data_IF_994346267544
#
_entry.id   IF_994346267544
#
_cell.length_a   1.000
_cell.length_b   1.000
_cell.length_c   1.000
_cell.angle_alpha   90.00
_cell.angle_beta   90.00
_cell.angle_gamma   90.00
#
_symmetry.space_group_name_H-M   'P 1'
#
loop_
_entity.id
_entity.type
_entity.pdbx_description
1 polymer ?
#
# COMPACT_ATOMS: atom_id res chain seq x y z
N UNK A 1 -37.83 -13.72 -21.20
CA UNK A 1 -36.53 -12.76 -21.36
C UNK A 1 -35.57 -13.34 -19.88
N UNK A 2 -34.77 -14.26 -20.81
CA UNK A 2 -33.85 -14.69 -19.74
C UNK A 2 -32.76 -13.67 -18.67
N UNK A 3 -32.84 -13.88 -17.75
CA UNK A 3 -32.28 -12.69 -16.87
C UNK A 3 -30.57 -13.68 -17.00
N UNK A 4 -29.30 -12.50 -17.53
CA UNK A 4 -27.92 -12.77 -17.67
C UNK A 4 -27.52 -13.20 -16.40
N UNK A 5 -26.99 -14.79 -16.19
CA UNK A 5 -26.28 -15.00 -14.82
C UNK A 5 -25.28 -14.06 -14.65
N UNK A 6 -24.98 -13.27 -13.97
CA UNK A 6 -23.42 -12.85 -13.98
C UNK A 6 -22.56 -13.60 -13.51
N UNK A 7 -21.66 -13.77 -14.57
CA UNK A 7 -20.39 -14.80 -14.57
C UNK A 7 -19.72 -14.19 -13.06
N UNK A 8 -19.73 -15.22 -11.97
CA UNK A 8 -18.87 -15.37 -10.51
C UNK A 8 -17.49 -14.97 -11.68
N UNK A 9 -16.96 -13.89 -11.32
CA UNK A 9 -15.31 -13.24 -11.83
C UNK A 9 -14.70 -14.17 -10.72
N UNK A 10 -13.95 -15.30 -11.42
CA UNK A 10 -12.72 -16.26 -10.90
C UNK A 10 -11.40 -15.23 -10.09
N UNK A 11 -11.92 -14.75 -8.89
CA UNK A 11 -10.39 -14.33 -8.43
C UNK A 11 -9.24 -15.55 -8.77
N UNK A 12 -8.55 -14.56 -8.72
CA UNK A 12 -6.71 -15.13 -9.42
C UNK A 12 -5.91 -15.45 -7.96
N UNK A 13 -5.36 -16.62 -8.61
CA UNK A 13 -4.24 -17.54 -7.93
C UNK A 13 -3.66 -17.01 -6.71
N UNK A 14 -2.79 -15.82 -7.58
CA UNK A 14 -3.08 -14.66 -6.67
C UNK A 14 -3.29 -13.81 -5.46
N UNK A 15 -4.30 -13.38 -6.09
CA UNK A 15 -4.94 -12.96 -4.76
C UNK A 15 -5.20 -13.57 -3.67
N UNK A 16 -5.89 -15.20 -3.68
CA UNK A 16 -6.08 -15.76 -2.47
C UNK A 16 -4.63 -15.52 -2.38
N UNK A 17 -3.65 -16.27 -2.92
CA UNK A 17 -2.52 -16.32 -1.91
C UNK A 17 -2.04 -15.28 -0.62
N UNK A 18 -2.43 -14.03 -1.17
CA UNK A 18 -1.84 -12.78 -0.36
C UNK A 18 -3.36 -12.59 0.32
N UNK A 19 -4.38 -13.25 0.40
CA UNK A 19 -5.50 -12.97 1.15
C UNK A 19 -5.01 -13.84 2.33
N UNK A 20 -4.79 -15.04 1.67
CA UNK A 20 -4.50 -16.32 2.75
C UNK A 20 -3.15 -16.09 3.44
N UNK A 21 -2.00 -15.00 2.99
CA UNK A 21 -1.08 -14.37 4.29
C UNK A 21 -1.84 -13.18 4.70
N UNK A 22 -2.73 -12.49 4.27
CA UNK A 22 -3.04 -11.35 5.50
C UNK A 22 -4.42 -12.01 6.27
N UNK A 23 -4.83 -13.36 6.51
CA UNK A 23 -5.79 -13.80 6.93
C UNK A 23 -4.64 -14.46 8.37
N UNK A 24 -3.90 -15.56 8.05
CA UNK A 24 -2.57 -16.06 9.13
C UNK A 24 -2.06 -14.81 9.73
N UNK A 25 -1.74 -13.21 8.83
CA UNK A 25 -1.02 -12.66 10.21
C UNK A 25 -2.06 -11.67 11.31
N UNK A 26 -3.54 -11.38 10.25
CA UNK A 26 -4.39 -11.20 11.56
C UNK A 26 -4.52 -12.23 12.44
N UNK A 27 -4.33 -13.47 12.20
CA UNK A 27 -4.69 -14.47 13.30
C UNK A 27 -3.82 -14.49 14.28
N UNK A 28 -2.76 -14.04 13.51
CA UNK A 28 -1.11 -13.95 14.62
C UNK A 28 -1.42 -12.72 15.63
N UNK A 29 -2.54 -11.45 15.45
CA UNK A 29 -2.81 -10.49 15.91
C UNK A 29 -1.62 -9.47 15.20
N UNK A 30 -1.19 -9.67 14.16
CA UNK A 30 -0.44 -8.86 13.54
C UNK A 30 -1.31 -7.99 12.02
N UNK A 31 -1.17 -6.95 12.27
CA UNK A 31 -2.04 -6.27 10.77
C UNK A 31 -0.91 -5.47 10.22
N UNK A 32 -0.80 -6.22 8.82
CA UNK A 32 0.16 -5.79 8.18
C UNK A 32 0.23 -4.59 7.18
N UNK A 33 -0.57 -3.77 7.37
CA UNK A 33 -0.15 -2.57 6.91
C UNK A 33 0.44 -0.99 7.60
N UNK A 34 0.51 -1.92 9.17
CA UNK A 34 0.94 -0.79 10.14
C UNK A 34 2.21 -0.99 10.83
N UNK A 35 3.08 -1.98 10.27
CA UNK A 35 4.43 -2.45 10.09
C UNK A 35 5.17 -1.52 8.55
N UNK A 36 6.47 -1.11 8.88
CA UNK A 36 7.45 -0.77 8.23
C UNK A 36 8.37 -0.83 8.78
N UNK A 37 9.61 -1.61 9.06
CA UNK A 37 10.68 -1.35 9.57
C UNK A 37 12.06 -0.64 9.22
N UNK A 38 11.49 -0.10 7.88
CA UNK A 38 12.29 0.70 7.18
C UNK A 38 11.85 2.20 6.70
N UNK A 39 13.22 3.18 6.79
CA UNK A 39 13.24 4.35 6.55
C UNK A 39 13.32 4.76 4.87
N UNK A 40 12.87 3.38 4.55
CA UNK A 40 13.07 3.68 2.56
C UNK A 40 12.00 2.37 2.13
N UNK A 41 11.12 3.01 1.47
CA UNK A 41 10.13 2.21 0.91
C UNK A 41 10.80 1.07 -0.12
N UNK A 42 9.76 -0.12 -0.18
CA UNK A 42 9.78 -0.58 -0.93
C UNK A 42 10.34 -0.57 -2.28
N UNK A 43 11.31 -1.28 -2.98
CA UNK A 43 12.33 -1.14 -4.12
C UNK A 43 12.81 -2.19 -4.58
N UNK A 44 13.00 -2.22 -6.38
CA UNK A 44 13.89 -3.41 -6.86
C UNK A 44 15.42 -3.08 -6.50
N UNK A 45 16.00 -3.62 -6.11
CA UNK A 45 17.99 -3.75 -5.27
C UNK A 45 18.24 -3.12 -7.30
N UNK A 46 18.41 -3.72 -7.67
CA UNK A 46 19.14 -3.85 -9.23
C UNK A 46 18.63 -1.87 -9.99
N UNK A 47 17.31 -2.30 -10.23
CA UNK A 47 16.84 -0.84 -11.15
C UNK A 47 16.94 0.17 -10.31
N UNK A 48 16.66 0.20 -8.53
CA UNK A 48 16.48 1.55 -7.61
C UNK A 48 15.22 2.23 -7.62
N UNK A 49 14.15 1.39 -8.25
CA UNK A 49 12.71 1.41 -8.33
C UNK A 49 12.23 1.14 -7.39
N UNK A 50 11.46 2.41 -6.69
CA UNK A 50 10.42 2.44 -5.67
C UNK A 50 9.41 1.90 -6.36
N UNK A 51 8.71 0.80 -5.71
CA UNK A 51 7.42 0.29 -5.72
C UNK A 51 6.05 0.91 -5.62
N UNK A 52 4.72 0.88 -6.41
CA UNK A 52 4.17 2.25 -6.12
C UNK A 52 2.62 1.49 -6.26
N UNK A 53 2.01 2.11 -5.95
CA UNK A 53 0.21 1.33 -5.72
C UNK A 53 0.32 0.50 -5.13
N UNK A 54 -0.47 -0.33 -5.26
CA UNK A 54 -0.37 -1.76 -4.23
C UNK A 54 0.99 -2.85 -3.93
N UNK A 55 2.03 -2.21 -4.52
CA UNK A 55 3.17 -3.21 -4.43
C UNK A 55 3.66 -2.82 -3.10
N UNK A 56 3.65 -1.86 -2.66
CA UNK A 56 4.46 -1.90 -1.32
C UNK A 56 3.51 -2.36 -0.03
N UNK A 57 2.43 -2.70 -0.31
CA UNK A 57 1.54 -3.65 0.84
C UNK A 57 1.94 -5.32 0.56
N UNK A 58 1.95 -5.36 -0.38
CA UNK A 58 2.03 -6.92 -0.82
C UNK A 58 4.01 -7.22 -0.83
N UNK A 59 4.63 -6.01 -0.85
CA UNK A 59 6.25 -6.58 -0.32
C UNK A 59 6.12 -6.53 1.30
N UNK A 60 5.18 -5.54 1.72
CA UNK A 60 5.18 -5.69 3.42
C UNK A 60 4.27 -6.78 4.07
N UNK A 61 3.33 -7.61 3.40
CA UNK A 61 2.69 -8.69 3.53
C UNK A 61 3.71 -9.57 3.93
N UNK A 62 4.51 -9.83 2.60
CA UNK A 62 5.33 -10.90 2.28
C UNK A 62 6.93 -10.54 3.25
N UNK A 63 7.18 -9.19 3.43
CA UNK A 63 8.09 -9.22 4.72
C UNK A 63 7.71 -10.03 6.00
N UNK A 64 6.54 -9.20 6.67
CA UNK A 64 5.94 -9.85 7.77
C UNK A 64 5.30 -11.08 7.87
N UNK A 65 5.21 -11.68 6.50
CA UNK A 65 4.78 -13.39 6.74
C UNK A 65 5.81 -14.43 7.04
N UNK A 66 6.97 -13.94 6.36
CA UNK A 66 8.47 -14.64 6.24
C UNK A 66 9.38 -14.26 7.15
N UNK A 67 9.03 -13.20 7.90
CA UNK A 67 10.06 -12.30 8.52
C UNK A 67 11.29 -11.74 8.19
N UNK A 68 11.19 -11.26 7.07
CA UNK A 68 12.17 -10.43 6.08
C UNK A 68 12.54 -9.05 6.61
N UNK A 69 13.56 -8.79 6.93
CA UNK A 69 14.05 -7.30 7.35
C UNK A 69 14.59 -6.61 6.02
N UNK A 70 14.52 -7.14 5.04
CA UNK A 70 14.94 -6.12 4.01
C UNK A 70 13.97 -5.29 3.00
N UNK A 71 13.61 -4.06 2.27
CA UNK A 71 13.05 -3.55 1.50
C UNK A 71 13.27 -3.93 0.04
N UNK A 72 14.36 -4.42 0.04
CA UNK A 72 14.73 -4.83 -1.34
C UNK A 72 14.03 -6.08 -2.01
N UNK A 73 14.10 -6.49 -3.30
CA UNK A 73 13.58 -6.95 -4.01
C UNK A 73 14.00 -7.14 -5.30
N UNK A 74 14.04 -8.54 -5.87
CA UNK A 74 15.08 -8.69 -7.20
C UNK A 74 13.81 -9.23 -8.10
N UNK A 75 14.00 -9.26 -9.50
CA UNK A 75 13.38 -10.62 -9.92
C UNK A 75 14.20 -11.38 -10.55
N UNK A 76 13.72 -12.62 -10.94
CA UNK A 76 14.08 -14.08 -11.04
C UNK A 76 15.24 -13.86 -12.33
N UNK A 77 14.91 -13.00 -13.96
CA UNK A 77 16.07 -12.93 -14.66
C UNK A 77 17.15 -11.84 -14.29
N UNK A 78 16.90 -11.07 -12.88
CA UNK A 78 18.14 -10.38 -12.27
C UNK A 78 18.87 -11.24 -11.89
N UNK A 79 18.08 -12.11 -10.61
CA UNK A 79 19.25 -12.76 -10.19
C UNK A 79 19.97 -13.86 -11.15
N UNK A 80 19.31 -14.25 -11.96
CA UNK A 80 20.35 -15.32 -13.04
C UNK A 80 21.17 -14.56 -13.32
N UNK A 81 21.24 -13.26 -13.99
CA UNK A 81 22.38 -12.50 -14.59
C UNK A 81 23.13 -11.96 -13.36
N UNK A 82 23.11 -11.74 -12.34
CA UNK A 82 24.19 -11.71 -11.27
C UNK A 82 24.70 -12.80 -10.78
N UNK A 83 24.26 -14.08 -11.06
CA UNK A 83 25.07 -15.44 -11.05
C UNK A 83 24.61 -15.49 -10.01
N UNK A 84 23.30 -15.29 -9.15
CA UNK A 84 22.76 -15.49 -7.97
C UNK A 84 21.70 -16.62 -7.78
N UNK A 85 21.59 -17.74 -6.76
CA UNK A 85 20.67 -18.41 -6.87
C UNK A 85 19.41 -18.16 -5.82
N UNK A 86 18.42 -18.75 -6.23
CA UNK A 86 17.18 -18.66 -5.03
C UNK A 86 17.36 -19.75 -3.74
N UNK A 87 17.20 -18.98 -2.59
CA UNK A 87 17.37 -20.29 -1.60
C UNK A 87 16.15 -21.53 -1.88
N UNK A 88 16.62 -22.92 -1.59
CA UNK A 88 15.85 -24.10 -1.67
C UNK A 88 14.83 -24.05 -0.37
N UNK A 89 13.25 -23.98 -0.95
CA UNK A 89 12.10 -23.27 -0.21
C UNK A 89 11.42 -22.53 -0.47
N UNK A 90 12.16 -21.08 -0.68
CA UNK A 90 11.90 -19.92 -0.96
C UNK A 90 10.46 -19.66 -1.55
N UNK A 91 9.39 -18.84 -1.15
CA UNK A 91 8.28 -18.23 -2.07
C UNK A 91 8.34 -16.84 -2.66
N UNK A 92 7.97 -17.03 -4.15
CA UNK A 92 8.06 -15.79 -5.15
C UNK A 92 7.24 -14.50 -4.45
N UNK A 93 7.14 -13.76 -4.24
CA UNK A 93 6.40 -12.41 -4.11
C UNK A 93 5.94 -12.11 -5.65
N UNK A 94 4.37 -11.74 -5.46
CA UNK A 94 3.79 -11.53 -7.08
C UNK A 94 3.26 -9.85 -6.67
N UNK A 95 4.08 -9.11 -7.31
CA UNK A 95 4.01 -7.96 -7.57
C UNK A 95 3.08 -7.46 -8.72
N UNK A 96 2.50 -6.22 -9.01
CA UNK A 96 1.66 -5.96 -10.66
C UNK A 96 2.47 -4.81 -10.99
N UNK A 97 2.36 -5.33 -12.67
CA UNK A 97 3.06 -4.37 -13.28
C UNK A 97 2.21 -3.85 -14.50
N UNK A 98 2.11 -3.05 -14.75
CA UNK A 98 0.65 -2.27 -15.37
C UNK A 98 0.72 -1.03 -15.79
N UNK A 99 -0.61 -0.62 -16.51
CA UNK A 99 -1.12 0.82 -16.12
C UNK A 99 -2.46 1.17 -17.26
N UNK A 100 -2.92 1.81 -17.21
CA UNK A 100 -3.96 2.05 -18.19
C UNK A 100 -3.02 2.31 -19.59
N UNK A 101 -3.92 1.54 -20.53
CA UNK A 101 -3.42 2.05 -22.14
C UNK A 101 -5.29 2.32 -22.71
N UNK A 102 -4.99 2.91 -23.60
CA UNK A 102 -6.53 3.09 -24.55
C UNK A 102 -6.14 2.69 -25.75
N UNK A 103 -7.22 1.74 -25.82
CA UNK A 103 -7.35 1.15 -27.07
C UNK A 103 -8.19 1.49 -27.86
N UNK A 104 -7.84 0.91 -29.25
CA UNK A 104 -8.89 1.79 -30.19
C UNK A 104 -9.75 0.29 -30.36
N UNK A 105 -10.77 -0.10 -30.25
CA UNK A 105 -12.17 -0.77 -30.85
C UNK A 105 -12.73 -0.34 -31.91
N UNK A 106 -12.67 -1.44 -32.83
CA UNK A 106 -14.01 -1.03 -33.97
C UNK A 106 -15.18 -1.21 -33.07
N UNK A 107 -15.91 -0.71 -33.62
CA UNK A 107 -17.26 -0.83 -32.81
C UNK A 107 -18.81 -0.62 -34.10
N UNK A 108 -19.48 -1.19 -34.28
CA UNK A 108 -20.72 -1.28 -34.90
C UNK A 108 -21.93 -0.31 -34.55
N UNK A 109 -22.21 1.34 -35.27
CA UNK A 109 -22.95 1.67 -34.49
C UNK A 109 -24.33 1.44 -34.92
N UNK A 110 -25.71 2.07 -34.88
CA UNK A 110 -26.83 1.56 -34.74
C UNK A 110 -27.57 1.59 -36.32
N UNK A 111 -26.91 2.05 -37.34
CA UNK A 111 -26.62 2.32 -38.56
C UNK A 111 -25.77 1.43 -39.48
N UNK A 112 -25.04 0.38 -38.65
CA UNK A 112 -24.19 -0.93 -39.37
C UNK A 112 -23.12 0.00 -39.50
N UNK A 113 -22.64 1.61 -39.45
CA UNK A 113 -21.32 1.23 -40.12
C UNK A 113 -20.30 1.28 -38.62
N UNK A 114 -18.74 0.81 -39.24
CA UNK A 114 -17.84 0.49 -38.47
C UNK A 114 -17.27 1.74 -37.92
N UNK A 115 -17.31 2.29 -36.52
CA UNK A 115 -16.62 3.23 -36.25
C UNK A 115 -15.56 2.63 -35.22
N UNK A 116 -14.12 3.59 -35.09
CA UNK A 116 -13.14 4.12 -34.16
C UNK A 116 -13.63 4.22 -33.04
N UNK A 117 -13.82 3.23 -31.93
CA UNK A 117 -14.07 3.95 -30.26
C UNK A 117 -12.95 3.98 -29.86
N UNK A 118 -12.40 4.89 -29.38
CA UNK A 118 -11.18 4.65 -27.89
C UNK A 118 -12.13 4.18 -26.57
N UNK A 119 -11.36 3.40 -26.02
CA UNK A 119 -11.39 2.44 -24.94
C UNK A 119 -10.29 2.31 -24.03
N UNK A 120 -10.67 2.94 -23.09
CA UNK A 120 -9.54 2.45 -21.82
C UNK A 120 -9.62 1.62 -20.95
N UNK A 121 -8.94 1.12 -20.97
CA UNK A 121 -8.61 -0.22 -20.47
C UNK A 121 -6.96 -0.31 -19.33
N UNK A 122 -7.73 -1.01 -17.82
CA UNK A 122 -6.50 -1.29 -17.21
C UNK A 122 -5.96 -2.37 -17.25
N UNK A 123 -4.86 -2.55 -17.69
CA UNK A 123 -4.30 -3.81 -17.75
C UNK A 123 -3.01 -4.28 -17.00
N UNK A 124 -2.68 -5.02 -16.37
CA UNK A 124 -1.51 -5.53 -15.46
C UNK A 124 -1.27 -6.92 -15.74
N UNK A 125 0.09 -7.33 -15.20
CA UNK A 125 0.35 -8.91 -15.18
C UNK A 125 1.18 -8.69 -13.92
N UNK A 126 1.48 -9.90 -13.56
CA UNK A 126 1.98 -10.17 -12.76
C UNK A 126 3.53 -10.57 -12.87
N UNK A 127 4.75 -9.96 -11.79
CA UNK A 127 5.89 -10.12 -11.93
C UNK A 127 6.14 -10.59 -10.68
N UNK A 128 6.77 -12.04 -10.66
CA UNK A 128 7.25 -12.53 -10.13
C UNK A 128 9.06 -11.54 -9.26
N UNK A 129 8.55 -12.11 -8.26
CA UNK A 129 10.02 -11.33 -7.45
C UNK A 129 10.25 -12.28 -6.39
N UNK A 130 11.64 -11.85 -5.64
CA UNK A 130 12.08 -12.40 -4.15
C UNK A 130 12.63 -11.64 -3.37
N UNK A 131 12.21 -11.53 -2.27
CA UNK A 131 13.41 -10.55 -1.04
C UNK A 131 14.60 -10.91 -1.36
N UNK A 132 15.65 -9.86 -1.10
CA UNK A 132 16.96 -10.30 -1.51
C UNK A 132 17.27 -11.59 0.09
N UNK A 133 16.91 -11.56 0.91
CA UNK A 133 17.14 -12.66 2.17
C UNK A 133 16.96 -14.05 1.51
N UNK A 134 15.99 -14.26 0.43
CA UNK A 134 15.61 -15.52 -0.17
C UNK A 134 16.57 -15.61 -0.97
N UNK A 135 17.42 -14.89 -1.26
CA UNK A 135 18.45 -15.06 -2.24
C UNK A 135 19.65 -15.46 -1.81
N UNK A 136 20.58 -16.77 -2.41
CA UNK A 136 21.96 -16.91 -1.94
C UNK A 136 23.00 -16.97 -3.12
N UNK A 137 23.77 -15.81 -2.48
CA UNK A 137 24.73 -14.84 -3.73
C UNK A 137 26.38 -15.75 -3.37
N UNK A 138 26.37 -16.78 -2.29
CA UNK A 138 27.87 -17.74 -1.99
C UNK A 138 28.77 -17.39 -3.24
N UNK A 139 28.17 -18.04 -3.96
CA UNK A 139 28.85 -18.28 -5.66
C UNK A 139 29.49 -17.56 -6.51
N UNK A 140 28.46 -16.42 -6.21
CA UNK A 140 28.67 -14.75 -7.09
C UNK A 140 29.74 -14.41 -6.60
N UNK A 141 30.62 -13.60 -7.66
CA UNK A 141 31.54 -12.80 -7.78
C UNK A 141 31.07 -11.01 -7.04
N UNK A 142 29.69 -10.92 -7.65
CA UNK A 142 28.84 -9.35 -6.84
C UNK A 142 28.05 -9.78 -5.60
N UNK A 143 28.32 -9.34 -4.82
CA UNK A 143 27.51 -9.69 -3.76
C UNK A 143 26.54 -8.69 -3.47
N UNK A 144 25.00 -9.37 -2.92
CA UNK A 144 24.01 -8.30 -3.00
C UNK A 144 24.45 -7.15 -1.48
N UNK A 145 25.10 -7.62 -0.37
CA UNK A 145 26.03 -6.49 0.23
C UNK A 145 26.55 -5.36 -0.39
N UNK A 146 27.16 -5.59 -1.68
CA UNK A 146 27.94 -4.55 -2.23
C UNK A 146 26.95 -3.29 -3.11
N UNK A 147 25.79 -4.39 -2.91
CA UNK A 147 24.71 -3.12 -3.97
C UNK A 147 23.85 -2.22 -3.00
N UNK A 148 23.88 -2.76 -1.57
CA UNK A 148 22.97 -2.21 -0.56
C UNK A 148 23.65 -0.66 -0.44
N UNK A 149 23.05 0.61 -0.58
CA UNK A 149 23.26 1.90 -0.23
C UNK A 149 23.70 1.93 1.29
N UNK A 150 24.95 2.73 1.51
CA UNK A 150 25.23 3.08 3.19
C UNK A 150 23.99 4.07 3.53
N UNK A 151 23.52 3.18 4.50
CA UNK A 151 22.21 4.34 4.97
C UNK A 151 22.99 5.37 5.25
N UNK A 152 22.38 6.28 4.61
CA UNK A 152 22.88 8.18 5.17
C UNK A 152 21.29 7.95 6.36
N UNK A 153 21.46 8.06 7.35
CA UNK A 153 20.00 8.36 8.80
C UNK A 153 19.59 10.24 8.12
N UNK A 154 18.64 10.27 7.53
CA UNK A 154 18.31 11.32 7.17
C UNK A 154 17.49 12.08 8.57
N UNK A 155 18.12 13.07 9.05
CA UNK A 155 17.36 13.83 10.52
C UNK A 155 15.61 13.89 10.81
N UNK A 156 15.02 13.46 11.50
CA UNK A 156 13.56 13.87 11.93
C UNK A 156 12.86 14.78 11.49
N UNK A 157 13.93 15.50 11.68
CA UNK A 157 13.53 17.51 11.34
C UNK A 157 12.99 17.16 9.83
N UNK A 158 13.88 17.13 8.73
CA UNK A 158 13.81 16.83 7.32
C UNK A 158 12.70 16.35 7.11
N UNK A 159 12.11 15.19 7.23
CA UNK A 159 11.05 14.38 7.14
C UNK A 159 9.57 15.28 7.15
N UNK A 160 9.66 15.70 8.48
CA UNK A 160 8.63 16.37 9.24
C UNK A 160 8.48 17.72 8.29
N UNK A 161 9.67 18.29 7.61
CA UNK A 161 9.04 20.10 6.87
C UNK A 161 8.65 18.86 5.51
N UNK A 162 8.67 18.15 5.29
CA UNK A 162 8.35 17.19 4.07
C UNK A 162 6.66 16.95 3.78
N UNK A 163 6.59 16.72 5.42
CA UNK A 163 5.59 16.11 5.33
C UNK A 163 4.39 17.87 5.46
N UNK A 164 4.85 18.23 6.50
CA UNK A 164 3.94 19.53 6.90
C UNK A 164 3.76 20.13 5.34
N UNK A 165 5.51 20.64 4.49
CA UNK A 165 4.92 21.30 3.05
C UNK A 165 3.51 20.23 2.52
N UNK A 166 3.91 19.34 2.34
CA UNK A 166 2.98 18.32 1.42
C UNK A 166 1.59 18.37 2.13
N UNK A 167 1.28 18.90 3.50
CA UNK A 167 -0.04 18.84 4.08
C UNK A 167 -0.58 20.68 3.90
N UNK A 168 0.31 21.46 3.89
CA UNK A 168 -0.17 22.72 3.68
C UNK A 168 -0.61 23.07 2.08
N UNK A 169 0.08 22.11 1.08
CA UNK A 169 -0.15 21.96 -0.04
C UNK A 169 -2.15 21.23 -0.29
N UNK A 170 -2.12 20.36 0.43
CA UNK A 170 -3.76 20.10 0.67
C UNK A 170 -4.66 21.08 0.62
N UNK A 171 -4.36 22.23 1.06
CA UNK A 171 -5.28 22.98 1.59
C UNK A 171 -6.17 22.57 2.39
N UNK A 172 -6.37 21.35 3.45
CA UNK A 172 -7.47 21.09 4.18
C UNK A 172 -7.30 21.52 5.24
N UNK A 173 -8.96 21.93 6.03
CA UNK A 173 -8.92 23.03 7.03
C UNK A 173 -8.61 22.01 8.20
N UNK A 174 -7.57 21.76 8.75
CA UNK A 174 -7.24 20.95 9.64
C UNK A 174 -7.32 22.05 11.36
N UNK A 175 -7.73 21.87 12.37
CA UNK A 175 -7.79 22.11 13.77
C UNK A 175 -6.77 21.78 14.81
N UNK A 176 -6.47 22.29 15.89
CA UNK A 176 -5.65 21.57 16.67
C UNK A 176 -6.48 21.82 18.13
N UNK A 177 -6.84 20.89 18.71
CA UNK A 177 -7.36 21.24 19.76
C UNK A 177 -7.87 19.34 20.27
N UNK A 178 -8.52 19.58 21.86
CA UNK A 178 -8.73 18.28 22.22
C UNK A 178 -8.25 17.04 22.64
N UNK A 179 -8.99 16.05 22.68
CA UNK A 179 -8.52 15.15 23.12
C UNK A 179 -8.86 13.52 21.71
N UNK A 180 -9.03 13.90 20.77
CA UNK A 180 -9.89 12.89 19.76
C UNK A 180 -9.74 13.37 18.74
N UNK A 181 -8.84 13.00 17.54
CA UNK A 181 -8.71 12.86 15.78
C UNK A 181 -9.95 12.16 15.19
N UNK A 182 -10.40 13.43 14.76
CA UNK A 182 -11.45 12.94 13.53
C UNK A 182 -11.81 13.49 12.43
N UNK A 183 -12.40 13.01 10.92
CA UNK A 183 -12.51 13.87 10.38
C UNK A 183 -14.25 14.11 9.90
N UNK A 184 -15.40 15.31 9.52
CA UNK A 184 -16.33 15.90 9.85
C UNK A 184 -16.74 15.89 8.45
N UNK A 185 -17.18 14.47 7.74
CA UNK A 185 -17.54 14.69 6.75
C UNK A 185 -19.00 15.44 6.19
N UNK A 186 -19.55 16.22 7.15
CA UNK A 186 -20.34 17.26 6.89
C UNK A 186 -19.57 18.51 6.50
N UNK A 187 -18.82 19.22 6.90
CA UNK A 187 -18.16 20.39 7.08
C UNK A 187 -16.65 20.58 6.22
N UNK A 188 -16.36 18.88 6.16
CA UNK A 188 -14.68 18.17 5.41
C UNK A 188 -13.65 19.40 6.04
N UNK A 189 -14.04 19.29 7.56
CA UNK A 189 -13.24 19.45 8.82
C UNK A 189 -12.38 18.55 9.30
N UNK A 190 -11.18 18.09 9.55
CA UNK A 190 -10.29 17.48 10.53
C UNK A 190 -9.80 18.19 11.45
N UNK A 191 -10.27 17.39 12.78
CA UNK A 191 -9.84 17.80 14.04
C UNK A 191 -8.83 16.79 14.64
N UNK A 192 -7.71 17.38 15.36
CA UNK A 192 -6.82 16.70 15.69
C UNK A 192 -6.02 17.49 16.99
N UNK A 193 -5.81 16.33 17.76
CA UNK A 193 -5.04 16.53 19.02
C UNK A 193 -3.90 17.63 19.02
N UNK A 194 -3.43 18.24 19.77
CA UNK A 194 -2.23 18.63 19.74
C UNK A 194 -0.76 17.25 19.62
N UNK A 195 -0.09 17.71 18.77
CA UNK A 195 1.52 17.04 18.56
C UNK A 195 1.82 16.26 19.82
N UNK A 196 2.03 17.19 21.26
CA UNK A 196 2.25 16.68 22.37
C UNK A 196 1.41 16.15 23.20
N UNK A 197 0.35 15.68 22.64
CA UNK A 197 -0.77 14.36 23.07
C UNK A 197 -0.75 13.38 22.76
N UNK A 198 0.21 13.09 21.51
CA UNK A 198 0.11 11.66 21.18
C UNK A 198 2.25 10.94 21.81
N UNK A 199 1.61 9.69 21.79
CA UNK A 199 2.69 9.16 22.51
C UNK A 199 4.29 9.06 21.62
N UNK A 200 4.37 9.08 20.54
CA UNK A 200 5.10 9.54 19.07
C UNK A 200 4.66 9.95 18.26
N UNK A 201 6.04 10.41 17.78
CA UNK A 201 6.02 11.53 16.44
C UNK A 201 4.64 11.39 15.45
N UNK A 202 5.86 10.03 14.72
CA UNK A 202 5.28 8.90 14.23
C UNK A 202 3.51 8.40 14.15
N UNK A 203 3.28 8.16 15.30
CA UNK A 203 1.76 7.95 15.52
C UNK A 203 0.83 9.46 15.14
N UNK A 204 1.38 10.23 15.38
CA UNK A 204 0.76 11.83 15.26
C UNK A 204 0.65 11.72 13.33
N UNK A 205 1.58 11.20 13.09
CA UNK A 205 1.19 11.70 10.88
C UNK A 205 0.25 10.49 10.97
N UNK A 206 0.64 9.87 11.44
CA UNK A 206 -0.15 8.22 10.84
C UNK A 206 -1.93 9.15 11.32
N UNK A 207 -2.16 9.13 12.22
CA UNK A 207 -3.15 9.41 12.33
C UNK A 207 -3.87 10.98 11.94
N UNK A 208 -2.76 11.77 11.59
CA UNK A 208 -3.21 12.87 10.76
C UNK A 208 -3.69 11.99 9.10
N UNK A 209 -2.57 11.12 8.61
CA UNK A 209 -2.73 10.40 7.41
C UNK A 209 -4.03 9.83 7.34
N UNK A 210 -4.60 8.98 8.09
CA UNK A 210 -5.83 8.49 8.36
C UNK A 210 -6.77 9.47 8.36
N UNK A 211 -7.08 10.61 8.90
CA UNK A 211 -7.93 11.78 8.75
C UNK A 211 -8.12 12.24 7.32
N UNK A 212 -6.81 12.39 7.06
CA UNK A 212 -7.04 13.14 5.69
C UNK A 212 -7.51 11.98 4.46
N UNK A 213 -7.18 10.87 4.71
CA UNK A 213 -7.52 9.94 3.51
C UNK A 213 -9.36 9.90 3.69
N UNK A 214 -9.72 10.04 4.88
CA UNK A 214 -11.44 10.00 5.17
C UNK A 214 -12.17 11.78 4.38
N UNK A 215 -11.24 12.41 4.45
CA UNK A 215 -11.19 13.68 3.78
C UNK A 215 -11.59 13.78 2.10
N UNK A 216 -10.51 12.72 1.71
CA UNK A 216 -10.74 12.25 0.41
C UNK A 216 -12.36 11.38 -0.22
N UNK A 217 -13.16 10.79 0.63
CA UNK A 217 -14.04 10.27 0.25
C UNK A 217 -15.11 11.03 -0.37
N UNK A 218 -15.61 12.08 -0.09
CA UNK A 218 -16.57 12.90 -0.69
C UNK A 218 -16.02 12.62 -2.43
N UNK A 219 -14.90 13.40 -2.72
CA UNK A 219 -14.26 13.26 -4.17
C UNK A 219 -14.04 11.95 -4.77
N UNK A 220 -13.88 11.05 -4.38
CA UNK A 220 -13.56 9.80 -4.71
C UNK A 220 -14.64 8.76 -4.54
N UNK A 221 -16.05 9.52 -4.15
CA UNK A 221 -17.23 8.79 -4.63
C UNK A 221 -17.36 7.84 -3.77
N UNK A 222 -16.67 7.61 -2.78
CA UNK A 222 -17.16 6.68 -1.62
C UNK A 222 -17.84 7.03 -0.45
N UNK A 223 -19.19 5.31 -0.33
CA UNK A 223 -19.71 5.96 0.40
C UNK A 223 -19.08 6.00 1.81
N UNK A 224 -20.01 6.76 2.91
CA UNK A 224 -19.59 6.59 4.40
C UNK A 224 -20.56 6.24 5.00
N UNK A 225 -20.62 5.79 6.56
CA UNK A 225 -21.84 5.21 7.17
C UNK A 225 -21.63 5.67 8.91
N UNK A 226 -21.93 6.84 9.55
CA UNK A 226 -21.74 6.55 10.93
C UNK A 226 -22.39 5.94 11.88
N UNK A 227 -22.52 4.80 11.67
CA UNK A 227 -22.85 3.54 12.25
C UNK A 227 -22.04 2.89 12.44
N UNK A 228 -21.19 2.23 13.36
CA UNK A 228 -19.51 1.85 13.26
C UNK A 228 -19.74 0.36 13.25
N UNK A 229 -21.78 -0.45 13.46
CA UNK A 229 -21.95 -1.73 13.16
C UNK A 229 -22.05 -1.59 11.74
N UNK A 230 -22.15 -1.17 10.87
CA UNK A 230 -22.37 -0.90 9.46
C UNK A 230 -21.47 -1.29 8.62
N UNK A 231 -21.40 -2.16 7.30
CA UNK A 231 -19.98 -2.31 6.61
C UNK A 231 -19.48 -1.77 5.74
N UNK A 232 -20.46 -0.89 5.37
CA UNK A 232 -19.58 0.58 4.57
C UNK A 232 -18.39 1.22 6.10
N UNK A 233 -18.73 1.47 6.90
CA UNK A 233 -17.94 2.12 7.96
C UNK A 233 -16.94 1.26 7.79
N UNK A 234 -16.29 -0.12 8.49
CA UNK A 234 -15.58 -1.04 8.42
C UNK A 234 -14.59 -0.92 6.98
N UNK A 235 -15.68 -0.96 5.93
CA UNK A 235 -14.65 -0.36 4.95
C UNK A 235 -13.92 0.73 4.67
N UNK A 236 -14.47 1.76 4.24
CA UNK A 236 -13.76 3.31 4.90
C UNK A 236 -12.53 2.98 5.73
N UNK A 237 -13.02 2.76 6.89
CA UNK A 237 -11.72 2.50 7.79
C UNK A 237 -10.77 1.64 7.32
N UNK A 238 -10.80 0.49 6.60
CA UNK A 238 -10.19 -0.16 6.20
C UNK A 238 -9.19 0.97 4.70
N UNK A 239 -10.08 1.22 4.07
CA UNK A 239 -9.20 2.69 2.91
C UNK A 239 -8.41 3.29 4.00
N UNK A 240 -9.21 4.08 4.74
CA UNK A 240 -8.61 5.45 5.73
C UNK A 240 -6.96 4.56 6.08
N UNK A 241 -6.64 3.58 6.96
CA UNK A 241 -5.51 2.93 7.34
C UNK A 241 -4.90 2.46 6.41
N UNK A 242 -5.18 2.03 4.93
CA UNK A 242 -4.15 1.49 3.97
C UNK A 242 -3.62 3.03 2.88
N UNK A 243 -4.54 3.74 2.77
CA UNK A 243 -4.08 4.81 3.08
C UNK A 243 -3.06 5.92 3.61
N UNK A 244 -3.39 5.73 4.86
CA UNK A 244 -2.22 6.25 6.24
C UNK A 244 -1.56 5.41 6.04
N UNK A 245 -1.28 4.07 5.66
CA UNK A 245 0.04 3.29 5.91
C UNK A 245 0.83 2.99 4.46
N UNK A 246 -0.20 3.60 3.32
CA UNK A 246 0.65 4.57 2.17
C UNK A 246 1.75 5.44 2.15
N UNK A 247 0.72 6.84 2.81
CA UNK A 247 1.60 7.98 3.06
C UNK A 247 2.93 7.88 4.41
N UNK A 248 2.36 6.88 5.19
CA UNK A 248 3.41 6.79 6.14
C UNK A 248 4.85 6.04 5.19
N UNK A 249 4.34 5.31 4.52
CA UNK A 249 5.31 4.19 3.82
C UNK A 249 6.32 5.64 2.89
N UNK A 250 5.71 6.48 1.95
CA UNK A 250 5.94 7.24 1.30
C UNK A 250 7.15 8.19 1.75
N UNK A 251 6.56 8.56 2.94
CA UNK A 251 7.29 9.45 3.69
C UNK A 251 8.45 8.82 4.67
N UNK A 252 8.58 7.85 4.35
CA UNK A 252 9.50 7.05 5.60
C UNK A 252 9.34 7.13 6.82
N UNK A 253 8.00 7.19 7.46
CA UNK A 253 7.44 6.98 8.98
C UNK A 253 7.95 5.16 9.10
N UNK A 254 8.01 5.13 10.10
CA UNK A 254 8.42 3.84 11.09
C UNK A 254 7.26 3.18 11.37
N UNK A 255 6.80 3.59 11.57
CA UNK A 255 5.24 3.37 12.64
C UNK A 255 5.05 2.46 12.98
N UNK A 256 5.46 2.14 14.03
CA UNK A 256 4.79 1.03 15.35
C UNK A 256 3.70 0.96 16.19
N UNK A 257 2.80 2.20 15.52
CA UNK A 257 1.69 2.97 16.96
C UNK A 257 0.95 3.75 15.88
N UNK A 258 -0.23 3.12 15.25
CA UNK A 258 -1.41 3.55 15.34
C UNK A 258 -2.08 3.23 16.56
N UNK A 259 -1.90 4.21 17.37
CA UNK A 259 -2.99 3.93 18.74
C UNK A 259 -4.79 3.30 18.56
N UNK A 260 -5.28 2.38 18.78
CA UNK A 260 -6.25 1.95 18.97
C UNK A 260 -7.11 1.42 17.46
N UNK A 261 -6.28 1.29 16.85
CA UNK A 261 -6.86 0.54 15.20
C UNK A 261 -7.68 -0.45 15.18
N UNK A 262 -6.70 -1.62 16.51
CA UNK A 262 -6.59 -3.16 16.40
C UNK A 262 -8.45 -3.40 16.35
N UNK A 263 -9.34 -2.40 16.99
CA UNK A 263 -10.91 -2.97 17.17
C UNK A 263 -11.54 -2.89 15.78
N UNK A 264 -11.10 -2.62 15.18
CA UNK A 264 -12.09 -3.36 13.65
C UNK A 264 -11.96 -4.12 13.01
N UNK A 265 -10.82 -4.78 13.78
CA UNK A 265 -10.06 -6.12 12.65
C UNK A 265 -11.30 -7.30 13.38
N UNK A 266 -11.98 -7.47 14.35
CA UNK A 266 -12.82 -8.61 14.69
C UNK A 266 -13.91 -7.90 13.79
N UNK A 267 -14.30 -7.16 12.94
CA UNK A 267 -15.27 -7.01 11.97
C UNK A 267 -15.28 -7.76 10.78
N UNK A 268 -14.18 -8.17 10.41
CA UNK A 268 -13.54 -8.66 9.00
C UNK A 268 -13.55 -9.84 8.15
#
# INVERSE_FOLDING_TARGET
MAAKKKSRTKISKNFTTVTNKLLKLIERGTVPWHQSWHDIGYQNLISKKPYSGINPILCQIDCLYYEYSSPYYIGKAQCSEKGWSIKQGSKANWLRWGGSKTITEQVTDDRGQIIEREKFIRSFKWLMVFNIEAIDDSQSKTKIADLLPHQAQESPNVKDLTIESFIANLNTNIKYGGNKASHNFTTGQIQMPYRGQFVSRDGFWATLFHELVHSTAKELKRSYSGDKNHPIYHREELVADLGASFLGNHFGLGSTELEHHATYLEHY
#
